data_IF_415147466723
#
_entry.id   IF_415147466723
#
_cell.length_a   1.000
_cell.length_b   1.000
_cell.length_c   1.000
_cell.angle_alpha   90.00
_cell.angle_beta   90.00
_cell.angle_gamma   90.00
#
_symmetry.space_group_name_H-M   'P 1'
#
loop_
_entity.id
_entity.type
_entity.pdbx_description
1 polymer ?
#
# COMPACT_ATOMS: atom_id res chain seq x y z
N UNK A 1 15.77 -6.69 3.35
CA UNK A 1 14.22 -7.33 3.39
C UNK A 1 14.65 -8.07 5.06
N UNK A 2 13.57 -7.47 5.72
CA UNK A 2 13.52 -8.29 6.88
C UNK A 2 12.46 -9.47 7.12
N UNK A 3 12.46 -10.75 7.15
CA UNK A 3 11.70 -11.61 7.04
C UNK A 3 10.39 -11.33 8.30
N UNK A 4 9.35 -11.00 7.32
CA UNK A 4 8.00 -10.72 8.13
C UNK A 4 7.15 -11.84 7.79
N UNK A 5 6.21 -12.51 9.36
CA UNK A 5 5.47 -13.83 9.21
C UNK A 5 5.17 -14.28 8.03
N UNK A 6 4.62 -12.87 7.15
CA UNK A 6 3.52 -12.83 5.92
C UNK A 6 4.63 -12.66 4.86
N UNK A 7 5.61 -12.59 4.36
CA UNK A 7 6.30 -12.55 3.90
C UNK A 7 6.10 -13.18 2.51
N UNK A 8 5.80 -15.20 3.00
CA UNK A 8 6.12 -15.98 1.77
C UNK A 8 4.85 -15.58 0.93
N UNK A 9 4.07 -15.85 2.03
CA UNK A 9 2.67 -15.85 1.15
C UNK A 9 2.08 -14.55 0.25
N UNK A 10 2.87 -13.48 0.87
CA UNK A 10 2.87 -11.96 0.19
C UNK A 10 3.79 -12.43 -1.18
N UNK A 11 5.00 -12.20 -0.84
CA UNK A 11 5.64 -12.98 -2.26
C UNK A 11 5.38 -13.69 -3.35
N UNK A 12 4.78 -14.83 -2.62
CA UNK A 12 3.64 -15.61 -3.77
C UNK A 12 2.48 -15.45 -4.53
N UNK A 13 1.65 -14.19 -3.62
CA UNK A 13 0.22 -13.80 -4.10
C UNK A 13 0.90 -12.61 -5.26
N UNK A 14 2.29 -11.79 -5.03
CA UNK A 14 2.69 -11.35 -6.12
C UNK A 14 2.84 -11.11 -7.00
N UNK A 15 3.40 -13.14 -7.22
CA UNK A 15 4.17 -13.32 -8.43
C UNK A 15 3.11 -12.78 -9.99
N UNK A 16 4.29 -12.41 -10.68
CA UNK A 16 3.24 -12.14 -12.21
C UNK A 16 2.30 -11.01 -12.08
N UNK A 17 2.20 -9.86 -10.93
CA UNK A 17 1.15 -9.17 -11.28
C UNK A 17 2.25 -7.68 -11.13
N UNK A 18 1.54 -6.78 -12.04
CA UNK A 18 1.69 -4.94 -11.86
C UNK A 18 1.54 -4.71 -10.40
N UNK A 19 2.38 -4.18 -9.86
CA UNK A 19 2.56 -3.40 -8.71
C UNK A 19 2.63 -2.06 -8.39
N UNK A 20 1.86 -1.33 -7.71
CA UNK A 20 1.84 -0.09 -7.97
C UNK A 20 1.91 0.70 -6.11
N UNK A 21 2.52 1.73 -5.99
CA UNK A 21 2.28 2.03 -4.74
C UNK A 21 1.89 3.60 -4.88
N UNK A 22 1.48 4.38 -3.65
CA UNK A 22 1.62 5.93 -3.68
C UNK A 22 3.28 6.09 -3.34
N UNK A 23 3.41 7.58 -3.96
CA UNK A 23 4.50 7.97 -3.52
C UNK A 23 5.31 7.97 -2.41
N UNK A 24 4.22 8.51 -1.61
CA UNK A 24 4.39 8.28 0.32
C UNK A 24 4.95 6.87 0.49
N UNK A 25 4.63 5.73 -0.16
CA UNK A 25 4.96 4.38 0.31
C UNK A 25 6.55 4.53 -0.10
N UNK A 26 7.16 4.97 -1.34
CA UNK A 26 8.53 4.77 -1.56
C UNK A 26 9.69 6.00 -0.36
N UNK A 27 8.44 6.94 0.24
CA UNK A 27 8.87 7.58 1.86
C UNK A 27 9.06 6.72 2.82
N UNK A 28 8.10 5.92 3.13
CA UNK A 28 7.91 4.98 4.10
C UNK A 28 8.59 4.10 3.99
N UNK A 29 9.01 3.31 2.45
CA UNK A 29 10.12 2.19 2.70
C UNK A 29 11.56 2.66 2.94
N UNK A 30 12.08 3.62 2.45
CA UNK A 30 13.09 4.03 3.07
C UNK A 30 13.47 4.54 4.22
N UNK A 31 11.83 5.42 4.99
CA UNK A 31 12.22 5.46 6.31
C UNK A 31 12.33 4.25 7.41
N UNK A 32 11.60 3.10 6.79
CA UNK A 32 11.13 1.44 7.39
C UNK A 32 13.01 1.03 7.39
N UNK A 33 13.64 0.71 6.35
CA UNK A 33 14.77 0.74 6.30
C UNK A 33 16.57 1.18 7.24
N UNK A 34 15.91 2.76 7.03
CA UNK A 34 16.02 3.28 7.63
C UNK A 34 16.16 3.01 9.43
N UNK A 35 14.98 3.17 9.99
CA UNK A 35 14.82 2.62 11.27
C UNK A 35 15.46 1.32 11.99
N UNK A 36 15.34 0.63 10.71
CA UNK A 36 15.77 -1.16 11.08
C UNK A 36 17.33 -1.52 10.62
N UNK A 37 18.08 -0.54 10.63
CA UNK A 37 19.60 -0.82 9.73
C UNK A 37 19.38 -1.51 8.75
N UNK A 38 18.38 -1.85 7.45
CA UNK A 38 18.25 -2.68 5.91
C UNK A 38 19.26 -1.79 5.20
N UNK A 39 20.17 -2.71 4.07
CA UNK A 39 20.57 -1.81 3.59
C UNK A 39 19.96 -0.79 2.34
N UNK A 40 20.42 0.27 1.85
CA UNK A 40 19.43 0.78 0.65
C UNK A 40 19.29 0.04 -0.44
N UNK A 41 20.29 -0.35 -0.60
CA UNK A 41 20.06 -1.53 -2.08
C UNK A 41 18.95 -1.84 -2.03
N UNK A 42 18.42 -2.85 -0.77
CA UNK A 42 17.51 -3.81 -0.54
C UNK A 42 15.92 -3.21 -0.88
N UNK A 43 15.49 -1.50 -0.51
CA UNK A 43 14.72 -1.00 -0.93
C UNK A 43 14.65 -0.63 -1.99
N UNK A 44 15.98 -0.09 -2.71
CA UNK A 44 15.78 0.02 -3.85
C UNK A 44 15.21 -1.07 -5.08
N UNK A 45 15.86 -1.77 -4.59
CA UNK A 45 15.12 -3.32 -5.56
C UNK A 45 13.83 -3.98 -5.71
N UNK A 46 13.41 -3.01 -4.10
CA UNK A 46 11.50 -3.41 -4.34
C UNK A 46 11.23 -2.40 -5.28
N UNK A 47 11.26 -0.71 -5.08
CA UNK A 47 11.00 0.11 -5.33
C UNK A 47 11.07 0.16 -6.83
N UNK A 48 12.00 -0.76 -7.57
CA UNK A 48 12.49 -0.97 -8.77
C UNK A 48 11.14 -1.91 -9.56
N UNK A 49 10.60 -2.63 -8.15
CA UNK A 49 9.25 -3.97 -8.84
C UNK A 49 7.72 -2.88 -8.99
N UNK A 50 7.59 -1.75 -8.57
CA UNK A 50 6.81 -0.54 -8.34
C UNK A 50 6.69 0.63 -9.25
N UNK A 51 5.63 0.62 -9.60
CA UNK A 51 4.92 1.77 -9.98
C UNK A 51 4.78 2.83 -9.00
N UNK A 52 5.76 4.09 -8.96
CA UNK A 52 5.25 5.08 -7.86
C UNK A 52 3.88 5.96 -8.77
N UNK A 53 2.63 6.01 -7.96
CA UNK A 53 1.61 6.46 -8.30
C UNK A 53 1.68 8.21 -7.65
N UNK A 54 1.94 9.39 -8.29
CA UNK A 54 2.01 10.93 -8.01
C UNK A 54 1.31 10.86 -7.23
N UNK A 55 1.52 11.96 -5.97
CA UNK A 55 0.93 12.57 -5.27
C UNK A 55 0.31 14.00 -5.74
N UNK A 56 -0.69 13.78 -6.67
CA UNK A 56 -1.27 14.83 -7.23
C UNK A 56 -2.01 15.85 -6.60
N UNK A 57 -2.65 17.15 -6.70
CA UNK A 57 -2.90 18.17 -6.41
C UNK A 57 -4.41 17.41 -6.11
N UNK A 58 -5.46 16.50 -6.91
CA UNK A 58 -6.17 15.87 -6.80
C UNK A 58 -6.89 14.77 -5.90
N UNK A 59 -5.49 14.23 -5.95
CA UNK A 59 -5.40 13.09 -4.64
C UNK A 59 -5.08 14.36 -3.42
N UNK A 60 -4.35 15.01 -3.30
CA UNK A 60 -4.00 15.63 -1.69
C UNK A 60 -5.49 16.35 -1.37
N UNK A 61 -6.59 17.12 -2.32
CA UNK A 61 -7.71 17.47 -1.79
C UNK A 61 -8.70 16.19 -1.56
N UNK A 62 -8.79 15.20 -2.35
CA UNK A 62 -9.59 13.76 -1.91
C UNK A 62 -9.40 13.64 -0.70
N UNK A 63 -7.82 13.48 0.14
CA UNK A 63 -7.42 12.83 1.22
C UNK A 63 -8.05 13.74 2.44
N UNK A 64 -7.76 15.52 2.14
CA UNK A 64 -8.77 15.73 3.31
C UNK A 64 -10.17 15.95 3.49
N UNK A 65 -11.05 15.51 2.53
CA UNK A 65 -12.59 14.72 2.83
C UNK A 65 -12.68 13.66 3.11
N UNK A 66 -11.78 12.85 3.21
CA UNK A 66 -11.72 11.00 3.25
C UNK A 66 -12.49 10.61 4.38
N UNK A 67 -13.38 9.66 4.06
CA UNK A 67 -14.12 8.66 5.42
C UNK A 67 -13.09 7.49 5.26
N UNK A 68 -13.26 7.11 6.74
CA UNK A 68 -13.18 7.20 8.18
C UNK A 68 -12.40 7.91 8.16
N UNK A 69 -12.94 9.58 9.17
CA UNK A 69 -11.22 10.73 9.52
C UNK A 69 -10.75 10.27 10.82
N UNK A 70 -10.94 8.66 11.45
CA UNK A 70 -9.77 8.23 12.09
C UNK A 70 -8.77 7.28 10.95
N UNK A 71 -8.70 7.06 10.33
CA UNK A 71 -7.36 7.35 9.15
C UNK A 71 -6.60 7.82 9.65
N UNK A 72 -5.21 7.51 9.45
CA UNK A 72 -4.23 8.12 9.79
C UNK A 72 -3.87 9.23 8.07
N UNK A 73 -2.59 10.12 8.33
CA UNK A 73 -2.28 10.75 7.42
C UNK A 73 -2.10 9.86 6.24
N UNK A 74 -0.68 8.94 6.45
CA UNK A 74 -0.24 8.28 5.92
C UNK A 74 -1.78 6.79 5.04
N UNK A 75 -2.46 6.51 5.60
CA UNK A 75 -3.25 5.52 5.30
C UNK A 75 -4.23 6.03 4.32
N UNK A 76 -4.52 7.10 4.84
CA UNK A 76 -5.91 8.25 3.85
C UNK A 76 -4.97 8.59 2.71
N UNK A 77 -3.58 8.59 2.68
CA UNK A 77 -2.95 8.96 1.34
C UNK A 77 -3.23 7.94 0.54
N UNK A 78 -2.80 6.59 0.92
CA UNK A 78 -3.23 5.65 -0.14
C UNK A 78 -4.13 5.07 -0.38
N UNK A 79 -5.38 5.45 0.45
CA UNK A 79 -6.70 4.60 0.30
C UNK A 79 -7.18 5.61 -0.84
N UNK A 80 -6.86 6.84 -0.46
CA UNK A 80 -6.86 7.89 -2.20
C UNK A 80 -6.51 7.86 -2.83
N UNK A 81 -5.06 7.59 -3.13
CA UNK A 81 -4.34 7.26 -4.26
C UNK A 81 -5.20 5.61 -5.20
N UNK A 82 -5.25 4.71 -3.85
CA UNK A 82 -6.02 3.94 -4.67
C UNK A 82 -7.41 4.01 -5.67
N UNK A 83 -8.00 5.19 -4.97
CA UNK A 83 -9.71 5.23 -5.04
C UNK A 83 -9.74 6.20 -6.34
N UNK A 84 -9.08 7.08 -6.93
CA UNK A 84 -7.87 7.36 -8.18
C UNK A 84 -8.29 6.71 -8.64
N UNK A 85 -7.85 5.38 -8.85
CA UNK A 85 -7.36 4.20 -9.83
C UNK A 85 -7.99 2.78 -10.20
N UNK A 86 -8.98 3.38 -8.96
CA UNK A 86 -9.90 2.19 -8.95
C UNK A 86 -10.31 1.05 -9.99
N UNK A 87 -10.53 1.82 -11.50
CA UNK A 87 -10.81 1.03 -12.60
C UNK A 87 -9.89 0.52 -13.02
N UNK A 88 -9.03 0.66 -13.13
CA UNK A 88 -7.46 -0.46 -13.41
C UNK A 88 -6.75 -0.87 -12.19
N UNK A 89 -7.44 -1.41 -10.73
CA UNK A 89 -7.18 -1.87 -9.99
C UNK A 89 -7.67 -3.17 -9.94
N UNK A 90 -7.08 -4.71 -9.59
CA UNK A 90 -7.52 -5.86 -9.56
C UNK A 90 -7.83 -5.77 -8.14
N UNK A 91 -7.08 -5.17 -7.16
CA UNK A 91 -6.95 -5.36 -5.45
C UNK A 91 -6.23 -4.39 -4.86
N UNK A 92 -6.56 -3.99 -3.46
CA UNK A 92 -5.78 -3.26 -2.79
C UNK A 92 -5.17 -4.28 -1.34
N UNK A 93 -3.92 -4.21 -1.28
CA UNK A 93 -2.69 -5.31 -0.37
C UNK A 93 -2.30 -4.25 0.81
N UNK A 94 -2.68 -4.66 1.70
CA UNK A 94 -2.54 -4.02 3.45
C UNK A 94 -3.28 -4.22 4.28
N UNK A 95 -2.35 -4.64 5.57
CA UNK A 95 -2.42 -5.35 6.68
C UNK A 95 -2.46 -4.69 8.02
N UNK A 96 -2.56 -3.12 7.61
CA UNK A 96 -3.37 -2.24 8.93
C UNK A 96 -5.22 -2.47 8.52
N UNK A 97 -5.77 -2.91 10.06
CA UNK A 97 -6.52 -3.02 10.25
C UNK A 97 -8.14 -2.23 9.80
N UNK A 98 -7.53 -0.60 10.31
CA UNK A 98 -8.43 0.77 10.01
C UNK A 98 -8.37 0.74 8.60
N UNK A 99 -7.01 0.76 8.18
CA UNK A 99 -6.91 0.73 6.31
C UNK A 99 -8.25 -0.27 5.67
N UNK A 100 -7.73 -1.68 6.00
CA UNK A 100 -8.63 -2.84 5.60
C UNK A 100 -9.97 -2.26 5.64
N UNK A 101 -10.33 -2.03 6.93
CA UNK A 101 -12.38 -1.45 7.17
C UNK A 101 -12.56 -0.47 5.89
N UNK A 102 -11.80 0.59 5.97
CA UNK A 102 -12.31 1.78 4.83
C UNK A 102 -12.13 1.51 3.96
N UNK A 103 -10.99 0.43 3.24
CA UNK A 103 -10.94 0.58 1.88
C UNK A 103 -12.25 -0.58 1.41
N UNK A 104 -12.29 -1.67 1.91
CA UNK A 104 -13.92 -2.69 2.18
C UNK A 104 -14.82 -1.63 1.87
N UNK A 105 -14.80 -0.81 2.61
CA UNK A 105 -16.65 0.37 2.98
C UNK A 105 -16.14 0.87 1.72
N UNK A 106 -14.91 1.16 1.00
CA UNK A 106 -15.28 2.11 -0.17
C UNK A 106 -15.59 1.21 -1.43
N UNK A 107 -15.61 -0.18 -1.02
CA UNK A 107 -15.92 -1.28 -2.59
C UNK A 107 -14.91 -1.72 -3.08
N UNK A 108 -13.70 -1.47 -2.24
CA UNK A 108 -12.33 -2.08 -2.81
C UNK A 108 -12.28 -3.71 -2.75
N UNK A 109 -11.73 -4.61 -3.82
CA UNK A 109 -11.08 -5.89 -3.25
C UNK A 109 -9.88 -6.01 -2.32
N UNK A 110 -9.86 -6.15 -1.26
CA UNK A 110 -8.74 -6.19 -0.12
C UNK A 110 -8.20 -7.26 -0.07
N UNK A 111 -6.75 -7.79 0.13
CA UNK A 111 -6.26 -8.57 0.32
C UNK A 111 -4.97 -8.58 1.66
N UNK A 112 -4.62 -9.17 2.08
CA UNK A 112 -3.49 -9.39 3.10
C UNK A 112 -2.89 -10.93 3.05
N UNK A 113 -2.48 -11.52 2.49
CA UNK A 113 -1.63 -12.43 2.37
C UNK A 113 -1.22 -13.00 3.38
N UNK A 114 -1.57 -14.27 4.09
CA UNK A 114 -0.84 -14.39 5.43
C UNK A 114 -1.39 -13.81 6.63
N UNK A 115 -2.53 -12.96 6.23
CA UNK A 115 -3.36 -12.48 7.68
C UNK A 115 -4.90 -12.73 7.34
N UNK A 116 -5.10 -13.06 5.95
CA UNK A 116 -6.82 -12.73 5.76
C UNK A 116 -6.92 -14.01 4.98
N UNK A 117 -7.87 -15.35 4.99
CA UNK A 117 -8.18 -16.13 3.87
C UNK A 117 -7.92 -15.70 2.71
N UNK A 118 -7.65 -16.31 1.42
CA UNK A 118 -8.11 -16.18 0.06
C UNK A 118 -9.39 -15.96 -0.46
N UNK A 119 -9.87 -14.72 -1.29
CA UNK A 119 -10.59 -14.32 -1.65
C UNK A 119 -11.07 -15.26 -2.64
#
# INVERSE_FOLDING_TARGET
MIPEPESAELAAFLRGRALVTSEVGEIELRRVNLRRGASPERGDAVLARLTLLALTEEIRRAVGHLEPARLRSLDAIHLATVLHIRRALDGFVCYEGRLIDAARAAGLSVFAPGLLPPA
#
